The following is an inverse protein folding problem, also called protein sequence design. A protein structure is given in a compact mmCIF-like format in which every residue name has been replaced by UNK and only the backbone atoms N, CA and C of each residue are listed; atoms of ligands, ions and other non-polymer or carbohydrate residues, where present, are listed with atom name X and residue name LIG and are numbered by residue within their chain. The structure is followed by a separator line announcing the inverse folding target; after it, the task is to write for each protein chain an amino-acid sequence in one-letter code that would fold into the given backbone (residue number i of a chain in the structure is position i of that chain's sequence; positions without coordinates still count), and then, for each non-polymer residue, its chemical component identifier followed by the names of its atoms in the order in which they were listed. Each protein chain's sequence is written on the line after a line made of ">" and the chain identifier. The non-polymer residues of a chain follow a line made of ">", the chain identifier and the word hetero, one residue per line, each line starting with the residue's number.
data_IF_843689327355
#
_entry.id   IF_843689327355
#
_cell.length_a   1.000
_cell.length_b   1.000
_cell.length_c   1.000
_cell.angle_alpha   90.00
_cell.angle_beta   90.00
_cell.angle_gamma   90.00
#
_symmetry.space_group_name_H-M   'P 1'
#
loop_
_entity.id
_entity.type
_entity.pdbx_description
1 polymer ?
#
# COMPACT_ATOMS: atom_id res chain seq x y z
N UNK A 1 -11.11 22.45 -66.01
CA UNK A 1 -9.59 21.79 -67.13
C UNK A 1 -9.78 20.38 -66.47
N UNK A 2 -10.24 19.17 -66.63
CA UNK A 2 -9.41 18.31 -67.19
C UNK A 2 -8.53 17.39 -66.58
N UNK A 3 -8.70 16.15 -66.36
CA UNK A 3 -9.74 15.27 -67.20
C UNK A 3 -9.53 13.79 -66.34
N UNK A 4 -10.41 13.12 -66.58
CA UNK A 4 -11.06 11.86 -66.09
C UNK A 4 -10.22 10.70 -67.30
N UNK A 5 -10.01 9.42 -66.29
CA UNK A 5 -10.61 7.79 -66.67
C UNK A 5 -9.68 6.97 -65.86
N UNK A 6 -10.82 6.16 -65.42
CA UNK A 6 -11.27 4.63 -65.69
C UNK A 6 -10.74 3.66 -65.86
N UNK A 7 -10.73 2.54 -65.00
CA UNK A 7 -11.29 1.22 -65.64
C UNK A 7 -11.69 0.19 -64.68
N UNK A 8 -12.86 -0.09 -64.27
CA UNK A 8 -12.78 -1.83 -63.71
C UNK A 8 -12.85 -2.94 -64.33
N UNK A 9 -12.49 -3.72 -63.57
CA UNK A 9 -12.93 -4.74 -63.62
C UNK A 9 -13.82 -5.70 -62.62
N UNK A 10 -14.58 -6.63 -63.71
CA UNK A 10 -15.77 -7.60 -62.96
C UNK A 10 -14.98 -8.67 -63.38
N UNK A 11 -15.10 -9.96 -62.36
CA UNK A 11 -14.51 -11.19 -62.59
C UNK A 11 -15.34 -11.67 -61.54
N UNK A 12 -16.68 -12.30 -61.60
CA UNK A 12 -17.09 -13.52 -61.94
C UNK A 12 -17.64 -14.95 -61.00
N UNK A 13 -18.86 -14.79 -60.40
CA UNK A 13 -19.04 -15.98 -59.65
C UNK A 13 -18.50 -17.67 -60.18
N UNK A 14 -18.06 -18.43 -59.55
CA UNK A 14 -17.89 -19.45 -59.67
C UNK A 14 -18.76 -20.26 -58.99
N UNK A 15 -19.74 -20.58 -58.81
CA UNK A 15 -20.50 -21.39 -58.09
C UNK A 15 -20.30 -23.31 -58.18
N UNK A 16 -19.32 -23.65 -57.41
CA UNK A 16 -18.74 -24.78 -57.53
C UNK A 16 -19.72 -25.95 -56.40
N UNK A 17 -20.92 -25.98 -56.66
CA UNK A 17 -21.08 -27.54 -56.16
C UNK A 17 -20.51 -28.71 -56.15
N UNK A 18 -20.03 -29.32 -55.03
CA UNK A 18 -19.38 -30.30 -54.72
C UNK A 18 -20.33 -30.88 -53.24
N UNK A 19 -21.11 -31.82 -54.23
CA UNK A 19 -21.10 -33.14 -53.29
C UNK A 19 -20.45 -34.49 -53.41
N UNK A 20 -20.12 -34.33 -52.02
CA UNK A 20 -19.68 -35.72 -51.37
C UNK A 20 -20.22 -36.46 -50.08
N UNK A 21 -20.67 -36.98 -49.81
CA UNK A 21 -21.02 -37.96 -49.06
C UNK A 21 -20.92 -37.83 -47.45
N UNK A 22 -21.85 -38.17 -46.67
CA UNK A 22 -21.94 -38.26 -44.78
C UNK A 22 -20.49 -38.92 -44.68
N UNK A 23 -19.69 -38.44 -43.63
CA UNK A 23 -19.34 -39.15 -42.31
C UNK A 23 -20.48 -38.79 -41.25
N UNK A 24 -20.74 -39.59 -40.58
CA UNK A 24 -21.80 -39.21 -39.08
C UNK A 24 -20.46 -39.32 -38.56
N UNK A 25 -20.34 -38.71 -37.20
CA UNK A 25 -19.35 -38.79 -35.98
C UNK A 25 -18.44 -37.71 -36.33
N UNK A 26 -18.72 -36.41 -35.22
CA UNK A 26 -18.09 -36.02 -34.08
C UNK A 26 -18.67 -34.46 -34.18
N UNK A 27 -19.78 -34.50 -33.12
CA UNK A 27 -19.84 -33.06 -32.07
C UNK A 27 -18.83 -33.13 -31.40
N UNK A 28 -18.50 -32.39 -30.87
CA UNK A 28 -17.82 -31.71 -29.60
C UNK A 28 -16.78 -32.11 -28.96
N UNK A 29 -15.58 -31.52 -29.37
CA UNK A 29 -14.08 -30.86 -29.06
C UNK A 29 -14.33 -30.07 -28.89
N UNK A 30 -15.34 -29.49 -27.62
CA UNK A 30 -15.17 -27.94 -26.73
C UNK A 30 -13.61 -28.63 -26.12
N UNK A 31 -12.75 -27.53 -26.06
CA UNK A 31 -11.60 -27.45 -24.77
C UNK A 31 -12.27 -27.19 -23.86
N UNK A 32 -13.25 -27.92 -23.31
CA UNK A 32 -13.08 -27.97 -21.37
C UNK A 32 -11.52 -27.39 -20.76
N UNK A 33 -11.84 -25.97 -20.99
CA UNK A 33 -11.13 -25.38 -19.88
C UNK A 33 -11.05 -26.40 -18.28
N UNK A 34 -10.23 -27.12 -17.89
CA UNK A 34 -10.79 -27.80 -16.85
C UNK A 34 -10.76 -26.57 -15.53
N UNK A 35 -12.52 -26.41 -15.11
CA UNK A 35 -12.45 -25.99 -13.53
C UNK A 35 -11.75 -26.92 -12.92
N UNK A 36 -10.66 -26.59 -12.34
CA UNK A 36 -10.45 -27.06 -11.44
C UNK A 36 -11.01 -26.95 -10.17
N UNK A 37 -11.60 -27.84 -10.00
CA UNK A 37 -12.76 -27.50 -8.66
C UNK A 37 -11.86 -27.28 -7.64
N UNK A 38 -11.31 -25.93 -6.92
CA UNK A 38 -10.62 -25.95 -5.72
C UNK A 38 -12.14 -26.61 -4.94
N UNK A 39 -12.14 -28.20 -4.44
CA UNK A 39 -12.55 -28.68 -3.21
C UNK A 39 -12.18 -28.22 -1.91
N UNK A 40 -12.86 -27.28 -1.50
CA UNK A 40 -12.48 -27.01 0.13
C UNK A 40 -12.46 -25.10 0.34
N UNK A 41 -12.88 -24.74 -1.21
CA UNK A 41 -12.60 -22.96 -0.22
C UNK A 41 -13.63 -22.38 -0.21
N UNK A 42 -14.14 -22.20 0.91
CA UNK A 42 -14.78 -20.91 1.94
C UNK A 42 -14.40 -19.47 1.83
N UNK A 43 -14.49 -18.93 0.83
CA UNK A 43 -13.73 -17.80 -0.01
C UNK A 43 -15.40 -16.83 -0.39
N UNK A 44 -15.99 -16.90 0.56
CA UNK A 44 -17.17 -15.29 0.73
C UNK A 44 -16.91 -13.79 0.92
N UNK A 45 -17.35 -12.92 0.98
CA UNK A 45 -17.59 -11.35 1.15
C UNK A 45 -17.86 -11.67 2.82
N UNK A 46 -18.55 -12.92 3.55
CA UNK A 46 -18.60 -12.98 4.47
C UNK A 46 -17.34 -13.60 5.75
N UNK A 47 -16.51 -14.12 4.63
CA UNK A 47 -15.28 -14.87 5.60
C UNK A 47 -14.38 -14.11 5.34
N UNK A 48 -14.50 -12.75 4.91
CA UNK A 48 -13.08 -11.97 4.59
C UNK A 48 -12.84 -11.43 5.85
N UNK A 49 -13.11 -11.30 6.91
CA UNK A 49 -12.57 -10.45 8.33
C UNK A 49 -11.87 -11.32 8.69
N UNK A 50 -10.94 -10.84 9.30
CA UNK A 50 -9.61 -11.48 10.03
C UNK A 50 -8.67 -12.04 8.44
N UNK A 51 -9.16 -12.42 7.30
CA UNK A 51 -8.41 -12.99 6.25
C UNK A 51 -6.80 -12.23 5.94
N UNK A 52 -6.08 -12.60 5.59
CA UNK A 52 -4.74 -11.77 5.27
C UNK A 52 -4.48 -12.93 3.81
N UNK A 53 -3.89 -11.49 3.21
CA UNK A 53 -3.60 -12.16 1.50
C UNK A 53 -2.31 -11.49 0.95
N UNK A 54 -1.84 -12.20 0.38
CA UNK A 54 -0.44 -11.88 -0.38
C UNK A 54 -0.64 -12.02 -2.00
N UNK A 55 0.01 -10.76 -2.64
CA UNK A 55 0.31 -11.07 -4.34
C UNK A 55 0.69 -12.70 -5.01
N UNK A 56 -0.14 -12.40 -5.81
CA UNK A 56 0.88 -13.58 -6.54
C UNK A 56 1.64 -13.47 -7.57
N UNK A 57 2.85 -13.40 -7.00
CA UNK A 57 4.14 -12.82 -8.53
C UNK A 57 3.60 -14.07 -9.51
N UNK A 58 4.57 -13.34 -10.58
CA UNK A 58 4.61 -14.17 -11.81
C UNK A 58 6.16 -13.93 -12.15
N UNK A 59 6.72 -15.07 -12.11
CA UNK A 59 8.13 -15.08 -12.91
C UNK A 59 8.93 -14.85 -13.86
N UNK A 60 9.96 -14.65 -14.32
CA UNK A 60 10.13 -14.98 -15.56
C UNK A 60 9.89 -16.23 -16.26
N UNK A 61 10.13 -17.25 -15.69
CA UNK A 61 10.40 -18.59 -16.13
C UNK A 61 8.69 -19.25 -15.99
N UNK A 62 7.54 -17.79 -15.93
CA UNK A 62 6.17 -18.38 -15.42
C UNK A 62 5.46 -18.70 -14.30
N UNK A 63 6.45 -19.52 -13.55
CA UNK A 63 6.05 -19.73 -12.25
C UNK A 63 5.73 -18.76 -11.25
N UNK A 64 4.69 -18.95 -10.71
CA UNK A 64 3.92 -18.47 -9.85
C UNK A 64 4.27 -18.50 -8.13
N UNK A 65 4.64 -17.33 -7.61
CA UNK A 65 4.45 -17.74 -6.34
C UNK A 65 3.59 -16.67 -4.58
N UNK A 66 3.46 -17.37 -4.20
CA UNK A 66 3.29 -15.70 -3.01
C UNK A 66 4.33 -15.04 -2.56
N UNK A 67 3.70 -13.50 -2.78
CA UNK A 67 5.03 -12.77 -2.35
C UNK A 67 4.28 -11.47 -1.52
N UNK A 68 4.99 -11.29 -0.59
CA UNK A 68 4.40 -10.17 0.48
C UNK A 68 4.51 -8.90 0.70
N UNK A 69 5.21 -8.46 -1.05
CA UNK A 69 5.78 -7.25 -1.39
C UNK A 69 4.70 -6.54 -1.81
N UNK A 70 2.96 -6.87 -1.94
CA UNK A 70 1.69 -6.42 -1.81
C UNK A 70 1.28 -7.30 -0.71
N UNK A 71 0.57 -6.84 0.00
CA UNK A 71 -0.13 -7.48 1.28
C UNK A 71 -1.28 -6.88 1.48
N UNK A 72 -2.40 -7.08 1.64
CA UNK A 72 -3.77 -7.16 2.17
C UNK A 72 -4.45 -7.75 3.57
N UNK A 73 -5.14 -7.11 4.47
CA UNK A 73 -5.72 -7.97 5.62
C UNK A 73 -6.72 -7.03 5.48
N UNK A 74 -7.51 -8.23 5.62
CA UNK A 74 -9.69 -7.41 6.40
C UNK A 74 -9.54 -7.66 7.94
N UNK A 75 -9.92 -6.48 8.15
CA UNK A 75 -10.08 -6.33 9.66
C UNK A 75 -11.75 -6.20 10.31
N UNK A 76 -12.29 -6.12 11.42
CA UNK A 76 -13.80 -5.79 11.56
C UNK A 76 -13.03 -4.92 12.81
N UNK A 77 -13.59 -3.82 12.53
CA UNK A 77 -13.47 -2.37 13.28
C UNK A 77 -14.37 -2.20 13.52
N UNK A 78 -15.66 -0.78 14.41
CA UNK A 78 -16.62 -0.66 14.99
C UNK A 78 -17.63 -1.25 13.89
N UNK A 79 -17.95 -2.55 14.05
CA UNK A 79 -18.71 -3.46 13.44
C UNK A 79 -18.51 -2.83 11.47
N UNK A 80 -17.29 -2.14 10.52
CA UNK A 80 -17.21 -2.08 9.96
C UNK A 80 -15.85 -2.92 9.43
N UNK A 81 -16.32 -3.44 8.24
CA UNK A 81 -15.57 -3.72 7.72
C UNK A 81 -13.98 -2.92 6.92
N UNK A 82 -12.64 -2.98 7.36
CA UNK A 82 -11.96 -2.41 6.51
C UNK A 82 -10.40 -3.37 5.83
N UNK A 83 -10.02 -2.49 5.34
CA UNK A 83 -8.57 -3.46 4.64
C UNK A 83 -7.61 -2.53 4.69
N UNK A 84 -6.87 -3.18 5.38
CA UNK A 84 -4.83 -2.50 5.58
C UNK A 84 -4.16 -3.41 4.52
N UNK A 85 -3.57 -2.21 3.69
CA UNK A 85 -3.10 -2.49 2.37
C UNK A 85 -1.70 -1.43 1.96
N UNK A 86 -0.44 -2.48 1.76
CA UNK A 86 0.99 -1.75 1.70
C UNK A 86 1.21 -0.78 0.15
N UNK A 87 0.16 -1.37 -0.73
CA UNK A 87 0.48 -0.44 -2.16
C UNK A 87 1.52 -1.05 -2.49
N UNK A 88 2.09 -2.03 -2.40
CA UNK A 88 3.34 -2.34 -2.71
C UNK A 88 4.74 -1.48 -2.18
N UNK A 89 4.07 -0.78 -1.10
CA UNK A 89 5.51 0.09 -0.11
C UNK A 89 5.87 -0.89 0.85
N UNK A 90 6.85 -0.63 0.94
CA UNK A 90 7.70 -1.09 2.24
C UNK A 90 7.74 -0.99 3.21
N UNK A 91 7.15 0.16 3.63
CA UNK A 91 7.47 1.30 5.01
C UNK A 91 5.57 1.78 5.04
N UNK A 92 5.16 2.03 4.08
CA UNK A 92 3.81 2.58 4.35
C UNK A 92 2.42 1.04 4.27
N UNK A 93 1.56 1.32 5.55
CA UNK A 93 0.21 0.96 5.26
C UNK A 93 -1.05 1.63 5.47
N UNK A 94 -1.50 1.45 4.59
CA UNK A 94 -2.88 2.24 4.38
C UNK A 94 -4.14 1.14 4.61
N UNK A 95 -5.55 2.24 5.90
CA UNK A 95 -6.43 1.62 5.94
C UNK A 95 -7.37 2.27 5.15
N UNK A 96 -8.29 1.45 4.49
CA UNK A 96 -9.25 1.49 3.59
C UNK A 96 -11.03 1.11 4.20
N UNK A 97 -11.80 1.72 4.40
CA UNK A 97 -12.98 1.56 4.85
C UNK A 97 -13.97 0.53 3.43
N UNK A 98 -14.50 -0.33 3.46
CA UNK A 98 -14.88 -1.74 2.80
C UNK A 98 -16.43 -1.48 2.76
N UNK A 99 -17.04 -1.12 1.47
CA UNK A 99 -18.56 -1.67 1.45
C UNK A 99 -18.59 -2.83 0.64
N UNK A 100 -19.26 -3.13 0.35
CA UNK A 100 -19.98 -4.81 -0.29
C UNK A 100 -21.05 -3.65 -1.44
N UNK A 101 -20.71 -4.06 -2.92
CA UNK A 101 -21.35 -3.48 -3.37
C UNK A 101 -22.12 -4.21 -4.61
N UNK A 102 -21.74 -5.52 -4.88
CA UNK A 102 -22.24 -7.00 -5.30
C UNK A 102 -21.66 -7.92 -4.18
N UNK A 103 -22.41 -9.41 -4.35
CA UNK A 103 -22.48 -10.48 -3.69
C UNK A 103 -20.13 -10.71 -3.43
N UNK A 104 -20.11 -10.54 -4.84
CA UNK A 104 -18.98 -10.82 -5.24
C UNK A 104 -17.76 -9.56 -5.14
N UNK A 105 -18.06 -8.50 -4.95
CA UNK A 105 -17.38 -7.37 -5.50
C UNK A 105 -17.49 -6.50 -4.01
N UNK A 106 -16.28 -5.69 -3.65
CA UNK A 106 -15.68 -4.72 -2.79
C UNK A 106 -15.81 -4.09 -3.29
N UNK A 107 -15.55 -2.79 -2.90
CA UNK A 107 -15.29 -1.15 -3.22
C UNK A 107 -14.61 -0.81 -1.56
N UNK A 108 -13.58 -0.46 -1.57
CA UNK A 108 -12.50 -0.40 -0.35
C UNK A 108 -12.24 1.18 -0.37
N UNK A 109 -12.17 2.52 0.16
CA UNK A 109 -11.68 3.49 -0.18
C UNK A 109 -10.83 4.22 1.39
N UNK A 110 -9.69 5.10 1.01
CA UNK A 110 -9.28 5.45 2.29
C UNK A 110 -10.52 6.73 2.50
N UNK A 111 -10.01 7.08 3.96
CA UNK A 111 -10.71 8.09 4.70
C UNK A 111 -10.24 9.62 3.96
N UNK A 112 -11.47 10.06 3.92
CA UNK A 112 -11.78 11.45 3.02
C UNK A 112 -10.51 12.52 3.24
N UNK A 113 -9.93 12.71 2.32
CA UNK A 113 -8.93 13.99 2.62
C UNK A 113 -9.19 15.26 2.27
N UNK A 114 -11.14 15.52 2.91
CA UNK A 114 -11.49 17.09 2.43
C UNK A 114 -10.76 17.82 2.15
N UNK A 115 -9.70 18.64 3.10
CA UNK A 115 -8.99 19.69 2.83
C UNK A 115 -7.93 19.37 1.21
N UNK A 116 -7.76 18.30 1.06
CA UNK A 116 -6.96 18.42 -0.04
C UNK A 116 -7.76 18.40 -1.42
N UNK A 117 -8.75 17.94 -1.24
CA UNK A 117 -10.11 17.69 -2.23
C UNK A 117 -10.54 19.17 -2.38
N UNK A 118 -10.76 19.92 -1.56
CA UNK A 118 -10.95 21.34 -1.40
C UNK A 118 -10.29 22.27 -2.34
N UNK A 119 -8.82 21.98 -1.85
CA UNK A 119 -7.84 23.03 -2.53
C UNK A 119 -7.18 22.44 -3.99
N UNK A 120 -7.60 20.61 -4.72
CA UNK A 120 -8.05 20.60 -5.69
C UNK A 120 -8.61 20.95 -6.71
N UNK A 121 -9.95 21.59 -6.17
CA UNK A 121 -11.19 21.90 -7.00
C UNK A 121 -10.96 23.48 -6.94
N UNK A 122 -10.63 24.11 -6.15
CA UNK A 122 -10.28 25.32 -6.40
C UNK A 122 -8.90 25.67 -7.14
N UNK A 123 -8.23 25.06 -7.15
CA UNK A 123 -6.61 24.87 -7.85
C UNK A 123 -7.17 24.58 -9.46
N UNK A 124 -8.21 23.52 -9.58
CA UNK A 124 -8.52 23.11 -11.07
C UNK A 124 -9.88 24.28 -11.36
N UNK A 125 -10.05 25.38 -10.94
CA UNK A 125 -11.56 26.30 -10.94
C UNK A 125 -12.55 25.70 -11.48
N UNK A 126 -12.72 24.03 -10.20
CA UNK A 126 -14.12 24.48 -9.50
C UNK A 126 -14.34 25.37 -7.73
N UNK A 127 -15.53 24.87 -7.56
CA UNK A 127 -15.78 25.11 -6.27
C UNK A 127 -15.69 24.12 -5.07
N UNK A 128 -14.94 24.51 -4.05
CA UNK A 128 -15.34 24.01 -2.81
C UNK A 128 -16.12 24.40 -2.11
N UNK A 129 -17.27 23.38 -2.44
CA UNK A 129 -18.88 23.64 -1.31
C UNK A 129 -18.68 22.07 -1.29
N UNK A 130 -19.90 21.64 -0.37
CA UNK A 130 -19.68 20.67 0.09
C UNK A 130 -21.25 19.55 -1.29
N UNK A 131 -21.32 20.37 -1.62
CA UNK A 131 -22.76 19.45 -3.25
C UNK A 131 -21.33 19.01 -4.15
N UNK A 132 -20.46 19.62 -4.36
CA UNK A 132 -18.98 19.39 -5.66
C UNK A 132 -18.63 18.30 -4.55
N UNK A 133 -18.20 18.58 -3.57
CA UNK A 133 -17.35 17.81 -2.59
C UNK A 133 -17.97 15.91 -2.57
N UNK A 134 -19.52 16.18 -2.44
CA UNK A 134 -19.79 14.88 -2.57
C UNK A 134 -19.92 14.51 -3.69
N UNK A 135 -19.34 14.67 -4.63
CA UNK A 135 -19.66 13.95 -5.80
C UNK A 135 -18.62 13.17 -6.13
N UNK A 136 -17.16 13.73 -5.09
CA UNK A 136 -16.13 13.26 -5.36
C UNK A 136 -16.21 12.06 -4.25
N UNK A 137 -16.61 12.28 -3.01
CA UNK A 137 -16.51 11.87 -1.69
C UNK A 137 -18.20 12.17 -0.94
N UNK A 138 -18.86 10.60 -1.57
CA UNK A 138 -20.12 10.50 -1.17
C UNK A 138 -20.01 9.77 0.30
N UNK A 139 -18.97 9.52 0.62
CA UNK A 139 -18.73 8.67 2.37
C UNK A 139 -18.21 9.12 3.10
N UNK A 140 -17.83 11.04 2.80
CA UNK A 140 -17.57 11.92 3.83
C UNK A 140 -18.65 12.18 4.66
N UNK A 141 -18.72 12.46 5.95
CA UNK A 141 -19.91 12.66 6.82
C UNK A 141 -19.71 14.28 6.91
N UNK A 142 -21.32 14.70 6.96
CA UNK A 142 -21.09 16.05 6.97
C UNK A 142 -19.84 17.20 7.72
N UNK A 143 -19.53 16.40 8.82
CA UNK A 143 -18.54 17.01 9.49
C UNK A 143 -17.56 17.12 9.22
N UNK A 144 -16.53 16.07 8.51
CA UNK A 144 -15.79 15.82 7.76
C UNK A 144 -16.05 17.14 6.21
N UNK A 145 -16.83 16.88 6.20
CA UNK A 145 -16.88 18.29 4.90
C UNK A 145 -16.59 19.63 5.23
N UNK A 146 -17.47 20.00 6.26
CA UNK A 146 -17.33 20.98 7.02
C UNK A 146 -16.40 21.62 7.28
N UNK A 147 -15.32 20.67 8.33
CA UNK A 147 -14.24 20.89 8.86
C UNK A 147 -13.32 21.18 7.63
N UNK A 148 -13.40 19.91 6.48
CA UNK A 148 -12.30 19.36 5.55
C UNK A 148 -12.57 21.52 4.44
N UNK A 149 -13.78 21.47 4.29
CA UNK A 149 -13.87 23.08 3.39
C UNK A 149 -13.16 24.13 4.24
N UNK A 150 -13.40 24.15 5.74
CA UNK A 150 -13.16 25.92 6.46
C UNK A 150 -11.40 25.35 5.94
N UNK A 151 -10.47 24.37 6.74
CA UNK A 151 -9.23 24.23 6.78
C UNK A 151 -8.57 24.11 4.96
N UNK A 152 -9.37 23.88 4.11
CA UNK A 152 -8.90 23.76 2.71
C UNK A 152 -9.06 24.99 2.11
N UNK A 153 -10.44 25.79 2.44
CA UNK A 153 -9.96 27.12 1.95
C UNK A 153 -8.98 28.41 2.60
N UNK A 154 -9.05 28.47 3.76
CA UNK A 154 -7.63 28.81 4.66
C UNK A 154 -6.68 28.81 3.76
N UNK A 155 -6.19 27.50 3.19
CA UNK A 155 -5.39 27.68 2.59
C UNK A 155 -4.98 28.19 1.14
N UNK A 156 -6.60 28.21 0.64
CA UNK A 156 -6.44 28.82 -0.98
C UNK A 156 -6.40 30.14 -0.78
N UNK A 157 -7.37 30.59 0.59
CA UNK A 157 -7.26 32.32 0.63
C UNK A 157 -5.91 32.81 0.68
N UNK A 158 -5.06 31.86 1.46
CA UNK A 158 -2.99 32.39 1.40
C UNK A 158 -2.82 33.18 0.08
N UNK A 159 -3.26 31.75 -0.83
CA UNK A 159 -2.60 32.04 -2.08
C UNK A 159 -3.10 32.71 -3.23
N UNK A 160 -4.15 32.33 -3.07
CA UNK A 160 -5.17 33.12 -4.58
C UNK A 160 -5.10 35.00 -4.01
N UNK A 161 -5.02 34.91 -5.53
CA UNK A 161 -4.62 36.64 -6.04
C UNK A 161 -3.53 36.96 -5.83
N UNK A 162 -2.54 36.03 -5.58
CA UNK A 162 -0.99 35.90 -5.69
C UNK A 162 0.00 35.27 -6.29
N UNK A 163 1.22 36.18 -6.70
CA UNK A 163 1.96 35.45 -7.37
C UNK A 163 2.10 34.26 -6.96
N UNK A 164 2.33 33.23 -6.30
CA UNK A 164 2.44 32.14 -5.49
C UNK A 164 1.32 30.92 -6.00
N UNK A 165 -0.04 31.77 -6.41
CA UNK A 165 -1.40 31.17 -6.97
C UNK A 165 -1.07 29.97 -8.06
N UNK A 166 -0.01 30.44 -8.75
CA UNK A 166 -0.02 29.65 -10.03
C UNK A 166 1.15 28.37 -9.38
N UNK A 167 2.02 28.64 -8.61
CA UNK A 167 2.69 27.57 -8.12
C UNK A 167 1.65 26.27 -7.09
N UNK A 168 0.91 27.16 -5.90
CA UNK A 168 -0.26 26.31 -5.91
C UNK A 168 -1.21 25.42 -6.70
N UNK A 169 -1.48 26.07 -7.64
CA UNK A 169 -2.65 25.17 -9.00
C UNK A 169 -1.89 24.46 -9.24
N UNK A 170 -0.30 24.80 -9.93
CA UNK A 170 0.59 23.70 -10.51
C UNK A 170 0.69 22.05 -8.79
N UNK A 171 0.96 22.12 -8.04
CA UNK A 171 0.90 21.70 -7.08
C UNK A 171 -0.68 20.78 -6.73
N UNK A 172 -1.47 21.47 -6.77
CA UNK A 172 -2.46 20.68 -6.93
C UNK A 172 -3.50 20.36 -7.74
N UNK A 173 -3.80 21.12 -8.99
CA UNK A 173 -4.03 20.49 -10.14
C UNK A 173 -3.38 19.76 -11.38
N UNK A 174 -2.51 19.04 -10.55
CA UNK A 174 -2.19 17.60 -11.03
C UNK A 174 -2.75 16.64 -11.37
N UNK A 175 -2.04 15.40 -12.37
CA UNK A 175 -2.57 13.95 -12.05
C UNK A 175 -1.57 13.33 -11.32
N UNK A 176 -0.39 13.78 -10.96
CA UNK A 176 0.24 13.34 -9.92
C UNK A 176 -0.08 13.22 -8.54
N UNK A 177 -1.08 14.44 -8.35
CA UNK A 177 -1.70 14.55 -6.91
C UNK A 177 -2.57 13.98 -6.41
N UNK A 178 -2.29 12.40 -5.63
CA UNK A 178 -2.55 11.10 -5.45
C UNK A 178 -3.43 11.66 -3.90
N UNK A 179 -5.14 12.02 -4.33
CA UNK A 179 -6.07 12.33 -3.27
C UNK A 179 -6.65 11.38 -2.36
N UNK A 180 -6.99 9.98 -3.19
CA UNK A 180 -7.59 8.94 -2.43
C UNK A 180 -7.20 8.00 -3.03
N UNK A 181 -6.50 6.79 -2.35
CA UNK A 181 -6.50 5.23 -2.64
C UNK A 181 -8.24 4.60 -2.66
N UNK A 182 -8.27 3.68 -3.69
CA UNK A 182 -9.51 2.92 -4.22
C UNK A 182 -8.93 1.74 -4.63
N UNK A 183 -9.80 1.00 -3.60
CA UNK A 183 -9.21 -0.54 -4.13
C UNK A 183 -10.92 -0.90 -4.63
N UNK A 184 -10.97 -1.63 -5.76
CA UNK A 184 -11.93 -2.35 -6.31
C UNK A 184 -11.38 -3.83 -6.21
N UNK A 185 -12.36 -4.77 -4.94
CA UNK A 185 -12.03 -6.10 -5.10
C UNK A 185 -13.09 -7.07 -5.87
N UNK A 186 -12.43 -7.86 -6.04
CA UNK A 186 -13.48 -9.18 -6.76
C UNK A 186 -13.09 -10.31 -6.13
N UNK A 187 -14.05 -11.33 -5.59
CA UNK A 187 -13.52 -12.58 -4.72
C UNK A 187 -13.87 -13.51 -5.52
N UNK A 188 -12.83 -14.40 -6.07
CA UNK A 188 -12.84 -15.30 -6.84
C UNK A 188 -12.84 -16.60 -6.23
N UNK A 189 -14.39 -17.16 -5.81
CA UNK A 189 -14.46 -18.46 -5.07
C UNK A 189 -14.10 -19.74 -5.62
N UNK A 190 -14.52 -19.83 -6.91
CA UNK A 190 -13.77 -20.55 -7.68
C UNK A 190 -12.53 -21.16 -7.28
N UNK A 191 -11.71 -19.99 -7.20
CA UNK A 191 -10.14 -19.69 -7.47
C UNK A 191 -9.42 -20.01 -6.03
N UNK A 192 -10.12 -19.40 -4.94
CA UNK A 192 -9.75 -19.27 -3.91
C UNK A 192 -8.65 -17.97 -3.94
N UNK A 193 -9.15 -17.08 -4.78
CA UNK A 193 -8.26 -15.71 -5.34
C UNK A 193 -8.88 -14.30 -5.10
N UNK A 194 -8.32 -13.18 -4.61
CA UNK A 194 -9.21 -12.30 -5.18
C UNK A 194 -8.44 -11.34 -6.00
N UNK A 195 -8.96 -10.76 -6.79
CA UNK A 195 -8.63 -9.75 -7.95
C UNK A 195 -9.07 -8.31 -7.29
N UNK A 196 -7.87 -7.32 -7.46
CA UNK A 196 -7.45 -6.26 -6.62
C UNK A 196 -7.50 -5.36 -7.32
N UNK A 197 -8.03 -3.99 -7.97
CA UNK A 197 -7.40 -2.98 -9.18
C UNK A 197 -7.62 -2.27 -7.97
N UNK A 198 -6.16 -1.69 -7.24
CA UNK A 198 -5.39 -0.91 -7.07
C UNK A 198 -5.45 0.60 -7.60
N UNK A 199 -6.54 2.08 -7.53
CA UNK A 199 -6.36 2.76 -8.08
C UNK A 199 -6.00 4.21 -7.25
N UNK A 200 -5.46 5.14 -7.66
CA UNK A 200 -6.04 6.54 -6.54
C UNK A 200 -6.64 7.08 -7.47
N UNK A 201 -7.42 8.30 -6.70
CA UNK A 201 -8.66 9.43 -7.06
C UNK A 201 -7.65 10.66 -7.30
N UNK A 202 -8.06 11.77 -8.16
CA UNK A 202 -7.18 12.61 -7.97
C UNK A 202 -8.64 14.04 -8.86
N UNK A 203 -7.89 15.06 -8.49
CA UNK A 203 -9.24 16.11 -9.54
C UNK A 203 -8.10 16.99 -10.34
N UNK A 204 -8.01 16.90 -11.51
CA UNK A 204 -7.65 17.69 -12.65
C UNK A 204 -8.76 18.43 -13.64
N UNK A 205 -8.54 19.83 -13.59
CA UNK A 205 -9.65 20.89 -13.92
C UNK A 205 -10.94 20.21 -13.55
N UNK A 206 -11.35 20.42 -12.51
CA UNK A 206 -12.51 20.02 -11.83
C UNK A 206 -13.30 18.65 -12.35
N UNK A 207 -12.31 17.54 -12.34
CA UNK A 207 -12.83 16.30 -13.26
C UNK A 207 -12.19 14.98 -11.97
N UNK A 208 -13.35 14.38 -11.62
CA UNK A 208 -12.85 13.22 -11.28
C UNK A 208 -11.96 12.24 -12.53
N UNK A 209 -10.47 11.90 -11.81
CA UNK A 209 -9.81 11.07 -12.71
C UNK A 209 -9.41 10.05 -11.54
N UNK A 210 -9.35 8.71 -11.70
CA UNK A 210 -8.94 7.90 -11.32
C UNK A 210 -7.78 7.25 -12.45
N UNK A 211 -7.08 6.56 -11.84
CA UNK A 211 -5.90 6.07 -12.75
C UNK A 211 -4.73 4.60 -11.51
N UNK A 212 -4.89 3.92 -12.24
CA UNK A 212 -3.97 2.29 -11.72
C UNK A 212 -3.16 2.49 -10.95
N UNK A 213 -3.07 2.01 -9.87
CA UNK A 213 -1.28 1.74 -8.94
C UNK A 213 -0.39 0.86 -9.67
N UNK A 214 1.19 0.93 -10.12
CA UNK A 214 1.51 -0.03 -10.80
C UNK A 214 1.72 -1.55 -9.64
N UNK A 215 0.85 -1.85 -9.14
CA UNK A 215 1.06 -3.03 -8.33
C UNK A 215 0.41 -4.53 -9.37
N UNK A 216 -0.03 -4.07 -10.45
CA UNK A 216 -0.54 -4.51 -11.66
C UNK A 216 -1.74 -5.61 -11.58
N UNK A 217 -2.24 -6.30 -12.56
CA UNK A 217 -3.24 -7.07 -12.55
C UNK A 217 -3.14 -8.30 -11.78
N UNK A 218 -2.16 -8.80 -11.42
CA UNK A 218 -2.17 -9.90 -10.37
C UNK A 218 -2.73 -10.24 -9.46
N UNK A 219 -3.12 -12.09 -9.17
CA UNK A 219 -4.56 -12.10 -7.93
C UNK A 219 -3.76 -12.07 -6.48
N UNK A 220 -4.63 -12.28 -5.85
CA UNK A 220 -3.82 -12.18 -4.75
C UNK A 220 -4.11 -13.33 -4.05
N UNK A 221 -3.20 -14.10 -3.21
CA UNK A 221 -3.86 -15.77 -2.68
C UNK A 221 -3.69 -15.32 -1.29
N UNK A 222 -3.73 -16.17 -0.47
CA UNK A 222 -4.62 -16.33 0.96
C UNK A 222 -2.81 -16.46 1.71
N UNK A 223 -2.82 -15.29 2.54
CA UNK A 223 -1.23 -15.57 3.11
C UNK A 223 -0.56 -16.64 3.99
N UNK A 224 0.47 -17.36 3.49
CA UNK A 224 1.02 -18.72 4.03
C UNK A 224 2.27 -18.41 4.16
N UNK A 225 2.55 -16.77 3.98
CA UNK A 225 4.38 -17.07 4.48
C UNK A 225 4.66 -16.53 6.31
N UNK A 226 3.53 -16.42 7.12
CA UNK A 226 3.80 -16.62 8.48
C UNK A 226 3.61 -15.37 8.29
N UNK A 227 3.75 -14.29 8.89
CA UNK A 227 3.35 -13.17 9.74
C UNK A 227 4.04 -12.40 9.42
N UNK A 228 2.95 -11.22 8.84
CA UNK A 228 3.65 -9.69 8.73
C UNK A 228 3.42 -8.66 9.07
N UNK A 229 4.54 -7.69 8.60
CA UNK A 229 4.01 -6.49 9.48
C UNK A 229 2.40 -5.41 8.92
N UNK A 230 1.92 -5.38 9.68
CA UNK A 230 0.59 -4.29 9.66
C UNK A 230 0.41 -2.98 10.23
N UNK A 231 1.66 -2.93 10.37
CA UNK A 231 1.42 -1.00 10.88
C UNK A 231 2.36 -0.13 9.87
N UNK A 232 2.25 1.37 10.11
CA UNK A 232 2.46 1.97 9.03
C UNK A 232 3.60 2.51 10.02
N UNK A 233 4.81 2.84 9.15
CA UNK A 233 5.96 3.78 9.57
C UNK A 233 5.84 5.10 10.01
N UNK A 234 5.93 5.11 11.22
CA UNK A 234 5.52 6.67 11.90
C UNK A 234 7.12 7.52 11.90
N UNK A 235 8.13 7.11 12.16
CA UNK A 235 9.01 7.70 12.01
C UNK A 235 10.56 7.00 11.20
N UNK A 236 11.31 7.92 10.66
CA UNK A 236 12.46 7.77 9.37
C UNK A 236 13.31 7.97 10.76
N UNK A 237 13.82 8.57 11.65
CA UNK A 237 14.89 9.49 12.14
C UNK A 237 15.02 8.48 12.89
N UNK A 238 14.22 7.54 13.97
CA UNK A 238 14.74 7.04 15.03
C UNK A 238 15.07 5.90 15.10
N UNK A 239 15.13 4.81 14.34
CA UNK A 239 15.61 4.01 14.09
C UNK A 239 16.64 3.48 12.91
N UNK A 240 17.92 3.77 13.53
CA UNK A 240 19.23 3.84 12.24
C UNK A 240 20.08 2.73 11.91
N UNK A 241 20.13 2.67 11.18
CA UNK A 241 21.22 1.52 10.36
C UNK A 241 23.01 1.73 11.15
N UNK A 242 23.73 1.13 11.65
CA UNK A 242 24.88 1.54 11.87
C UNK A 242 26.23 0.54 11.56
N UNK A 243 27.35 0.72 11.48
CA UNK A 243 28.50 -0.33 11.34
C UNK A 243 28.90 -0.85 12.31
N UNK A 244 28.06 -0.19 13.67
CA UNK A 244 28.94 -0.27 15.07
C UNK A 244 27.99 -0.89 15.65
N UNK A 245 28.37 -1.73 16.11
CA UNK A 245 27.58 -2.30 17.28
C UNK A 245 27.69 -1.93 18.99
N UNK A 246 28.38 -0.75 19.11
CA UNK A 246 28.64 -0.32 20.30
C UNK A 246 27.10 0.86 20.45
N UNK A 247 27.17 1.30 21.48
CA UNK A 247 25.92 2.16 21.79
C UNK A 247 26.88 3.54 21.94
N UNK A 248 26.44 4.45 21.23
CA UNK A 248 26.65 5.94 20.52
C UNK A 248 27.27 6.73 21.62
N UNK A 249 28.09 7.16 21.62
CA UNK A 249 28.49 8.28 22.49
C UNK A 249 27.14 9.43 23.09
N UNK A 250 26.88 9.87 21.73
CA UNK A 250 26.29 11.09 21.45
C UNK A 250 24.83 10.81 20.63
N UNK A 251 23.96 10.02 21.20
CA UNK A 251 22.33 9.02 20.53
C UNK A 251 21.81 10.36 19.81
N UNK A 252 21.54 11.63 20.30
CA UNK A 252 21.04 12.80 19.70
C UNK A 252 21.51 13.65 18.18
N UNK A 253 22.49 12.89 18.50
CA UNK A 253 23.33 13.73 16.78
C UNK A 253 23.84 12.34 15.95
N UNK A 254 23.06 11.62 16.29
CA UNK A 254 23.96 10.32 15.23
C UNK A 254 23.17 10.30 13.78
N UNK A 255 24.51 10.45 12.66
CA UNK A 255 23.86 10.08 11.44
C UNK A 255 23.51 8.36 10.90
N UNK A 256 22.34 8.53 10.43
CA UNK A 256 22.66 7.04 9.84
C UNK A 256 23.22 6.58 8.87
N UNK A 257 23.75 4.91 8.69
CA UNK A 257 24.56 4.52 7.78
C UNK A 257 23.42 4.38 7.12
N UNK A 258 23.37 4.49 5.88
CA UNK A 258 22.56 3.69 5.47
C UNK A 258 22.34 2.74 3.58
N UNK A 259 24.38 3.24 3.02
CA UNK A 259 24.69 2.24 2.82
C UNK A 259 25.46 1.04 3.30
N UNK A 260 25.27 -0.07 3.20
CA UNK A 260 25.95 -1.14 3.65
C UNK A 260 26.58 -2.12 2.74
N UNK A 261 27.23 -3.25 3.69
CA UNK A 261 28.42 -3.96 2.69
C UNK A 261 27.62 -5.38 2.62
N UNK A 262 27.52 -6.31 1.65
CA UNK A 262 27.03 -7.68 1.76
C UNK A 262 27.89 -8.02 3.19
N UNK A 263 27.10 -9.22 3.82
CA UNK A 263 27.78 -10.28 4.43
C UNK A 263 28.36 -9.09 5.55
N UNK A 264 28.12 -7.99 6.02
CA UNK A 264 28.88 -7.15 7.09
C UNK A 264 27.93 -7.08 8.08
N UNK A 265 27.80 -6.90 9.55
CA UNK A 265 27.03 -6.79 10.62
C UNK A 265 26.42 -5.38 10.44
N UNK A 266 25.22 -5.12 9.91
CA UNK A 266 24.47 -4.00 10.57
C UNK A 266 23.44 -3.86 11.37
N UNK A 267 23.90 -3.11 12.53
CA UNK A 267 23.77 -2.84 13.96
C UNK A 267 22.07 -1.71 13.52
N UNK A 268 20.99 -2.28 13.50
CA UNK A 268 19.63 -1.17 13.80
C UNK A 268 19.71 -0.75 15.77
N UNK A 269 19.84 0.33 15.39
CA UNK A 269 19.59 1.07 16.63
C UNK A 269 18.68 1.78 16.94
N UNK A 270 17.44 1.89 18.12
CA UNK A 270 16.39 2.58 18.29
C UNK A 270 16.52 3.63 19.39
N UNK A 271 16.66 5.06 18.41
CA UNK A 271 17.30 6.16 19.64
C UNK A 271 16.85 7.40 20.19
N UNK A 272 15.21 7.28 19.92
CA UNK A 272 14.10 8.47 20.39
C UNK A 272 14.97 8.87 21.66
N UNK A 273 14.66 9.71 21.78
CA UNK A 273 15.00 10.30 23.11
C UNK A 273 14.08 9.80 24.17
N UNK A 274 12.91 10.17 24.07
CA UNK A 274 11.81 9.30 24.66
C UNK A 274 11.51 7.84 25.27
N UNK A 275 12.63 6.58 24.74
CA UNK A 275 12.91 6.00 24.66
C UNK A 275 13.92 5.70 25.74
N UNK A 276 14.87 6.19 25.75
CA UNK A 276 16.19 6.17 25.90
C UNK A 276 15.95 5.45 27.40
N UNK A 277 15.52 6.83 28.44
CA UNK A 277 15.34 6.46 29.62
C UNK A 277 14.31 5.75 29.82
N UNK A 278 14.67 5.00 31.06
CA UNK A 278 13.64 3.33 31.34
C UNK A 278 12.65 4.47 32.33
N UNK A 279 11.25 4.44 32.33
CA UNK A 279 10.35 5.37 33.68
C UNK A 279 9.75 3.79 34.16
N UNK A 280 9.59 4.29 35.67
CA UNK A 280 9.62 3.24 36.81
C UNK A 280 7.89 2.80 36.64
N UNK A 281 7.92 1.58 36.83
CA UNK A 281 7.04 0.62 36.63
C UNK A 281 6.57 0.09 35.29
N UNK A 282 7.44 0.65 34.29
CA UNK A 282 7.01 0.24 32.44
C UNK A 282 7.87 -1.03 32.11
N UNK A 283 7.46 -1.35 31.22
CA UNK A 283 7.82 -2.79 30.23
C UNK A 283 7.79 -2.26 29.10
N UNK A 284 8.78 -3.39 28.61
CA UNK A 284 9.69 -2.51 27.25
C UNK A 284 9.87 -3.53 26.20
N UNK A 285 9.38 -3.64 24.99
CA UNK A 285 9.74 -4.52 24.05
C UNK A 285 9.81 -4.53 22.73
N UNK A 286 10.26 -4.82 21.59
CA UNK A 286 9.82 -4.67 20.65
C UNK A 286 10.12 -5.65 19.19
N UNK A 287 9.39 -5.80 18.03
CA UNK A 287 9.54 -6.52 16.96
C UNK A 287 10.29 -6.31 15.94
N UNK A 288 11.10 -6.50 15.43
CA UNK A 288 11.92 -6.04 13.69
C UNK A 288 11.00 -7.38 12.57
N UNK A 289 11.19 -6.04 11.85
CA UNK A 289 10.84 -6.77 10.36
C UNK A 289 11.48 -6.52 9.26
N UNK A 290 11.84 -7.09 8.51
CA UNK A 290 12.30 -6.61 7.20
C UNK A 290 11.51 -6.89 5.99
N UNK A 291 10.90 -5.83 5.23
CA UNK A 291 10.30 -5.61 4.14
C UNK A 291 8.99 -6.54 4.69
N UNK A 292 8.56 -6.17 5.57
CA UNK A 292 6.92 -6.34 6.19
C UNK A 292 7.28 -7.78 6.54
N UNK A 293 8.36 -8.77 6.35
CA UNK A 293 8.12 -10.03 7.01
C UNK A 293 9.02 -10.50 8.29
N UNK A 294 8.67 -11.34 9.35
CA UNK A 294 9.18 -10.85 10.75
C UNK A 294 10.68 -11.17 10.72
N UNK A 295 11.43 -10.70 10.93
CA UNK A 295 13.14 -10.54 11.45
C UNK A 295 13.56 -11.14 12.91
N UNK A 296 12.71 -10.62 13.72
CA UNK A 296 12.72 -10.59 15.34
C UNK A 296 11.50 -10.58 15.93
N UNK A 297 11.12 -11.27 16.91
CA UNK A 297 10.40 -10.71 17.82
C UNK A 297 9.75 -11.22 19.43
N UNK A 298 9.47 -10.26 20.41
CA UNK A 298 9.44 -10.56 21.39
C UNK A 298 10.80 -10.06 22.16
N UNK A 299 11.74 -9.46 21.04
CA UNK A 299 12.51 -8.70 21.55
C UNK A 299 12.92 -7.41 23.13
N UNK A 300 13.30 -7.35 23.79
CA UNK A 300 13.70 -6.58 25.26
C UNK A 300 15.19 -5.11 24.72
N UNK A 301 14.51 -4.32 24.98
CA UNK A 301 16.07 -3.20 25.27
C UNK A 301 16.91 -3.77 26.29
N UNK A 302 17.82 -3.35 26.70
CA UNK A 302 18.95 -3.90 27.65
C UNK A 302 18.86 -2.86 28.19
N UNK A 303 19.28 -2.72 29.64
CA UNK A 303 19.31 -1.90 30.70
C UNK A 303 20.92 -1.64 30.62
N UNK A 304 21.24 -0.62 31.13
CA UNK A 304 22.67 0.10 31.03
C UNK A 304 22.72 0.93 31.53
N UNK A 305 23.82 1.72 32.72
CA UNK A 305 24.68 2.61 33.19
C UNK A 305 24.19 3.84 32.25
N UNK A 306 23.91 4.79 32.46
CA UNK A 306 23.99 5.86 31.42
C UNK A 306 25.16 7.44 32.12
N UNK A 307 26.33 6.82 32.83
CA UNK A 307 27.30 7.22 32.86
C UNK A 307 27.38 8.36 33.77
N UNK A 308 26.03 8.78 34.32
CA UNK A 308 25.76 10.28 34.86
C UNK A 308 24.65 9.20 36.37
N UNK A 309 24.87 8.10 36.44
CA UNK A 309 24.30 7.98 37.77
C UNK A 309 22.80 7.17 37.67
N UNK A 310 22.21 7.40 36.15
CA UNK A 310 20.74 6.76 36.19
C UNK A 310 21.17 5.68 35.07
N UNK A 311 19.66 5.56 34.56
CA UNK A 311 19.82 4.05 33.89
C UNK A 311 19.31 4.30 32.06
N UNK A 312 19.69 3.86 31.20
CA UNK A 312 19.28 3.73 30.17
C UNK A 312 18.58 2.81 29.25
N UNK A 313 18.07 2.26 28.30
CA UNK A 313 17.61 1.48 27.73
C UNK A 313 18.17 1.44 26.08
N UNK A 314 19.05 0.16 25.72
CA UNK A 314 19.60 -0.30 24.53
C UNK A 314 18.18 -0.58 23.70
N UNK A 315 18.02 -0.44 22.65
CA UNK A 315 17.33 -1.12 21.60
C UNK A 315 18.16 -1.44 20.28
N UNK A 316 18.58 -2.44 20.60
CA UNK A 316 19.52 -3.23 19.16
C UNK A 316 19.20 -4.60 18.35
N UNK A 317 19.32 -4.40 17.02
CA UNK A 317 19.22 -5.58 16.85
C UNK A 317 20.67 -5.48 16.02
N UNK A 318 21.54 -6.59 15.92
CA UNK A 318 22.41 -7.02 14.53
C UNK A 318 21.69 -7.71 13.58
N UNK A 319 21.65 -7.64 12.35
CA UNK A 319 21.31 -8.41 11.43
C UNK A 319 22.24 -8.27 10.26
N UNK A 320 22.90 -9.52 8.89
CA UNK A 320 23.76 -9.80 8.55
C UNK A 320 22.56 -9.82 7.37
N UNK A 321 23.30 -8.88 5.91
CA UNK A 321 22.41 -9.12 4.64
C UNK A 321 23.14 -9.77 3.94
N UNK A 322 23.14 -11.36 3.29
CA UNK A 322 23.82 -12.00 2.48
C UNK A 322 23.52 -11.91 0.96
N UNK A 323 22.79 -10.86 0.72
CA UNK A 323 22.48 -10.67 -0.86
C UNK A 323 22.53 -9.02 -1.09
N UNK A 324 22.94 -8.33 -1.83
CA UNK A 324 22.63 -6.96 -2.29
C UNK A 324 21.16 -7.12 -2.24
N UNK A 325 20.77 -5.24 -1.52
CA UNK A 325 18.93 -4.64 -2.10
C UNK A 325 18.92 -5.51 -3.60
N UNK A 326 17.73 -5.40 -3.54
CA UNK A 326 16.79 -6.43 -5.13
C UNK A 326 16.54 -5.01 -5.86
N UNK A 327 16.72 -3.89 -4.96
CA UNK A 327 16.36 -2.30 -5.55
C UNK A 327 17.28 -0.94 -4.80
N UNK A 328 17.19 0.02 -6.32
CA UNK A 328 17.84 1.04 -5.11
C UNK A 328 17.08 2.03 -4.54
N UNK A 329 15.99 1.31 -3.66
CA UNK A 329 15.34 1.83 -2.26
C UNK A 329 15.77 1.41 -1.23
N UNK A 330 16.65 0.13 -1.65
CA UNK A 330 17.34 -0.58 -0.47
C UNK A 330 16.41 -1.47 0.14
N UNK A 331 16.29 -2.67 1.31
CA UNK A 331 15.49 -2.74 1.87
C UNK A 331 15.02 -1.98 3.31
N UNK A 332 14.02 -2.33 4.23
CA UNK A 332 13.29 -1.53 5.21
C UNK A 332 13.43 -2.48 6.24
N UNK A 333 14.05 -1.80 6.99
CA UNK A 333 13.84 -2.50 8.57
C UNK A 333 13.26 -1.64 9.41
N UNK A 334 11.64 -2.37 10.10
CA UNK A 334 11.00 -1.50 10.42
C UNK A 334 10.52 -2.52 12.35
N UNK A 335 10.95 -1.31 13.08
CA UNK A 335 10.81 -1.74 14.54
C UNK A 335 9.47 -1.28 15.22
N UNK A 336 8.58 -2.05 15.55
CA UNK A 336 7.39 -1.76 16.45
C UNK A 336 7.78 -1.85 17.95
N UNK A 337 7.98 -0.74 18.49
CA UNK A 337 8.18 -0.86 20.09
C UNK A 337 7.00 -0.49 20.63
N UNK A 338 6.81 -1.09 21.65
CA UNK A 338 5.53 -1.63 22.51
C UNK A 338 5.98 -1.35 24.28
N UNK A 339 5.74 -0.34 24.61
CA UNK A 339 6.07 0.37 26.55
C UNK A 339 4.22 0.25 27.10
N UNK A 340 4.10 -0.59 27.93
CA UNK A 340 3.82 -0.96 29.04
C UNK A 340 3.79 -0.37 30.63
N UNK A 341 2.97 0.52 31.17
CA UNK A 341 3.21 0.84 31.95
C UNK A 341 1.49 0.94 32.98
N UNK A 342 2.22 0.72 34.14
CA UNK A 342 0.69 0.27 35.36
C UNK A 342 0.09 1.89 35.42
N UNK A 343 -1.18 1.43 35.09
CA UNK A 343 -2.14 2.28 34.77
C UNK A 343 -1.84 3.62 33.99
N UNK A 344 -1.70 2.84 32.63
CA UNK A 344 -1.53 3.92 31.37
C UNK A 344 -1.83 3.16 30.05
N UNK A 345 -2.74 3.39 29.13
CA UNK A 345 -2.64 2.48 27.99
C UNK A 345 -1.53 2.44 27.20
N UNK A 346 -1.24 1.14 26.99
CA UNK A 346 -0.16 0.68 26.33
C UNK A 346 0.30 1.52 25.03
N UNK A 347 1.68 2.20 24.66
CA UNK A 347 2.28 2.97 23.69
C UNK A 347 2.74 1.49 22.85
N UNK A 348 2.12 2.30 21.30
CA UNK A 348 3.11 1.49 20.20
C UNK A 348 3.34 2.42 19.14
N UNK A 349 5.03 2.52 19.10
CA UNK A 349 5.58 3.18 18.05
C UNK A 349 5.70 2.42 17.05
N UNK A 350 6.31 3.07 15.75
CA UNK A 350 6.77 2.28 14.76
C UNK A 350 7.64 3.11 13.66
N UNK A 351 9.20 2.88 14.04
CA UNK A 351 9.72 3.55 13.02
C UNK A 351 10.68 2.34 12.56
N UNK A 352 11.55 3.30 11.26
CA UNK A 352 11.86 2.68 9.91
C UNK A 352 13.36 2.95 9.72
N UNK A 353 14.08 2.43 8.95
CA UNK A 353 15.20 2.42 8.47
C UNK A 353 15.43 1.96 7.15
N UNK A 354 15.59 2.35 6.23
CA UNK A 354 16.26 2.07 4.81
C UNK A 354 17.64 1.73 4.65
N UNK A 355 17.99 0.31 4.09
CA UNK A 355 19.55 0.01 4.10
C UNK A 355 19.62 -0.07 2.57
N UNK A 356 20.58 0.19 1.84
CA UNK A 356 20.60 0.05 0.40
C UNK A 356 22.23 -0.87 0.93
N UNK A 357 22.06 -1.97 0.34
CA UNK A 357 23.32 -3.51 0.75
C UNK A 357 23.73 -3.30 -0.99
N UNK A 358 25.12 -2.98 -0.88
CA UNK A 358 25.87 -3.51 -2.01
C UNK A 358 26.87 -4.42 -2.17
#
# INVERSE_FOLDING_TARGET
>A
MAGALHRGVCLASISAMLVLAGCEDEKKGGMKVGAVDHEGCDLSSEALPGSEWVIKKINPDKSEEPDASARLKFVKEDGQLKAKYNVQSVADMYTYRCEQTKDDKLTCREKPRVKDFCQALEAGGGKCDTASLKKFLPDATDKELEEGIKKGMENVNKYKDKPEWKAFQAQNNNLANKLRGILYIKVDSKRCQLRITDNYMTVYNNKKVEDSNPVGTNAFVKNELGDLLWDHCENRNDLLPLSKGTFPDDPANVAPEPRQEVNKDVHFWYLAGDAITPAEGCTYGYDLWLDGKSLAKGQKPTEADDGKGGKRLEWHHMHKFDAPSPTAAGNVVTAVINTNCAGKEPVKKVACAAVLVK
#
